data_IF_101192140008
#
_entry.id   IF_101192140008
#
_cell.length_a   1.000
_cell.length_b   1.000
_cell.length_c   1.000
_cell.angle_alpha   90.00
_cell.angle_beta   90.00
_cell.angle_gamma   90.00
#
_symmetry.space_group_name_H-M   'P 1'
#
loop_
_entity.id
_entity.type
_entity.pdbx_description
1 polymer ?
#
# COMPACT_ATOMS: atom_id res chain seq x y z
N UNK A 1 -12.49 -8.36 -9.95
CA UNK A 1 -10.82 -8.66 -10.09
C UNK A 1 -10.23 -7.19 -10.01
N UNK A 2 -8.96 -6.54 -9.84
CA UNK A 2 -8.73 -5.59 -9.22
C UNK A 2 -8.14 -4.99 -10.68
N UNK A 3 -8.61 -4.20 -11.18
CA UNK A 3 -7.75 -3.54 -12.72
C UNK A 3 -6.91 -2.59 -12.90
N UNK A 4 -6.71 -1.70 -11.88
CA UNK A 4 -5.93 -0.81 -11.76
C UNK A 4 -5.51 -0.69 -10.34
N UNK A 5 -4.11 0.11 -10.01
CA UNK A 5 -3.65 -0.16 -8.62
C UNK A 5 -2.69 1.66 -8.69
N UNK A 6 -2.20 2.24 -7.75
CA UNK A 6 -1.62 3.40 -7.44
C UNK A 6 -0.71 2.62 -6.14
N UNK A 7 0.80 3.47 -7.20
CA UNK A 7 2.05 2.92 -6.34
C UNK A 7 3.05 3.98 -6.33
N UNK A 8 3.58 4.23 -5.01
CA UNK A 8 4.63 5.41 -5.15
C UNK A 8 5.68 5.07 -3.94
N UNK A 9 7.07 5.68 -4.42
CA UNK A 9 8.06 5.51 -3.35
C UNK A 9 8.99 6.71 -3.02
N UNK A 10 9.73 6.88 -2.32
CA UNK A 10 10.90 7.68 -1.93
C UNK A 10 12.13 7.10 -2.94
N UNK A 11 12.98 7.80 -2.59
CA UNK A 11 14.32 6.96 -3.22
C UNK A 11 15.00 5.75 -2.81
N UNK A 12 14.63 5.64 -1.31
CA UNK A 12 14.98 4.44 -1.01
C UNK A 12 14.40 3.42 -1.70
N UNK A 13 12.94 3.60 -1.62
CA UNK A 13 12.35 2.64 -2.10
C UNK A 13 11.68 2.89 -3.57
N UNK A 14 12.31 3.30 -4.22
CA UNK A 14 11.67 2.84 -5.55
C UNK A 14 12.36 2.09 -6.37
N UNK A 15 13.45 1.13 -6.27
CA UNK A 15 14.26 -0.06 -7.00
C UNK A 15 13.21 -0.83 -6.64
N UNK A 16 12.60 -1.14 -5.27
CA UNK A 16 11.69 -2.07 -5.34
C UNK A 16 10.35 -2.30 -5.73
N UNK A 17 9.83 -0.18 -5.47
CA UNK A 17 8.35 -0.39 -6.61
C UNK A 17 8.63 -0.36 -7.79
N UNK A 18 9.64 -0.54 -8.71
CA UNK A 18 9.76 -0.49 -10.09
C UNK A 18 8.91 -2.08 -9.75
N UNK A 19 10.05 -2.48 -9.39
CA UNK A 19 10.01 -4.61 -9.12
C UNK A 19 8.47 -5.16 -9.28
N UNK A 20 8.17 -4.17 -8.61
CA UNK A 20 6.69 -4.64 -8.06
C UNK A 20 5.74 -3.96 -8.92
N UNK A 21 5.77 -2.71 -9.65
CA UNK A 21 5.16 -2.33 -10.89
C UNK A 21 5.28 -3.28 -11.77
N UNK A 22 6.24 -3.91 -12.36
CA UNK A 22 6.74 -4.25 -13.15
C UNK A 22 6.03 -5.84 -12.86
N UNK A 23 5.55 -6.38 -11.69
CA UNK A 23 5.19 -7.63 -11.82
C UNK A 23 3.57 -7.15 -11.28
N UNK A 24 3.06 -6.56 -11.51
CA UNK A 24 1.48 -6.12 -11.19
C UNK A 24 1.10 -5.68 -12.64
N UNK A 25 2.36 -4.91 -13.77
CA UNK A 25 1.55 -5.18 -15.30
C UNK A 25 1.81 -6.41 -16.01
N UNK A 26 2.70 -7.11 -15.59
CA UNK A 26 2.63 -8.51 -16.05
C UNK A 26 1.70 -9.51 -15.65
N UNK A 27 0.93 -8.91 -15.10
CA UNK A 27 -0.54 -9.68 -14.68
C UNK A 27 -1.58 -8.58 -15.33
N UNK A 28 -1.58 -7.91 -16.21
CA UNK A 28 -2.05 -7.21 -16.69
C UNK A 28 -3.47 -5.70 -15.81
N UNK A 29 -2.22 -5.38 -14.82
CA UNK A 29 -2.70 -4.73 -13.97
C UNK A 29 -2.91 -3.54 -14.12
N UNK A 30 -3.00 -2.92 -14.26
CA UNK A 30 -2.57 -0.83 -15.12
C UNK A 30 -2.11 -0.28 -13.72
N UNK A 31 -1.19 0.05 -13.96
CA UNK A 31 -0.01 0.72 -12.18
C UNK A 31 -0.44 2.40 -12.41
N UNK A 32 -0.68 2.89 -12.03
CA UNK A 32 -0.03 4.77 -11.76
C UNK A 32 0.69 4.69 -10.67
N UNK A 33 1.87 5.39 -11.25
CA UNK A 33 3.24 5.68 -10.52
C UNK A 33 3.39 6.90 -10.33
N UNK A 34 3.22 7.65 -9.18
CA UNK A 34 3.06 8.81 -8.62
C UNK A 34 4.88 9.02 -8.00
N UNK A 35 5.50 8.53 -8.39
CA UNK A 35 6.88 8.43 -8.15
C UNK A 35 7.28 7.99 -6.86
N UNK A 36 8.74 8.08 -7.07
CA UNK A 36 9.71 8.56 -7.90
C UNK A 36 9.96 7.93 -9.02
N UNK A 37 10.62 8.33 -9.54
CA UNK A 37 10.73 7.79 -11.13
C UNK A 37 11.47 8.23 -11.85
N UNK A 38 12.98 8.93 -11.49
CA UNK A 38 14.29 9.76 -11.39
C UNK A 38 15.10 8.93 -10.17
N UNK A 39 16.09 9.84 -10.27
CA UNK A 39 17.03 9.43 -9.24
C UNK A 39 16.89 10.77 -8.40
N UNK A 40 15.81 11.48 -8.30
CA UNK A 40 15.88 12.65 -7.83
C UNK A 40 15.47 11.69 -5.43
N UNK A 41 16.42 12.56 -4.92
CA UNK A 41 15.74 12.71 -3.27
C UNK A 41 14.84 13.16 -3.15
N UNK A 42 14.09 12.54 -2.71
CA UNK A 42 12.52 13.26 -2.14
C UNK A 42 12.35 12.60 -0.34
N UNK A 43 11.48 13.42 -0.05
CA UNK A 43 10.83 13.10 1.69
C UNK A 43 9.88 12.45 1.40
N UNK A 44 9.95 11.18 1.81
CA UNK A 44 8.35 10.09 1.76
C UNK A 44 7.70 11.02 1.89
N UNK A 45 7.34 11.58 3.03
CA UNK A 45 5.78 11.94 3.20
C UNK A 45 5.17 12.65 1.89
N UNK A 46 5.98 13.47 1.26
CA UNK A 46 5.50 14.05 -0.19
C UNK A 46 4.95 12.91 -1.05
N UNK A 47 5.42 11.80 -1.25
CA UNK A 47 4.76 11.20 -1.80
C UNK A 47 4.13 10.30 -1.24
N UNK A 48 3.94 9.93 -0.10
CA UNK A 48 2.85 9.09 0.55
C UNK A 48 1.60 9.84 0.49
N UNK A 49 1.44 11.67 0.57
CA UNK A 49 0.53 12.31 0.69
C UNK A 49 -0.52 12.22 -0.68
N UNK A 50 0.13 11.94 -1.59
CA UNK A 50 -0.58 12.02 -2.97
C UNK A 50 -1.27 10.95 -3.27
N UNK A 51 -0.20 9.56 -3.06
CA UNK A 51 -1.19 8.18 -3.06
C UNK A 51 -2.40 8.24 -2.07
N UNK A 52 -2.36 8.30 -0.81
CA UNK A 52 -2.87 8.40 0.36
C UNK A 52 -4.27 9.07 -0.11
N UNK A 53 -4.23 10.16 -0.81
CA UNK A 53 -5.43 11.23 -1.09
C UNK A 53 -6.58 10.44 -2.44
N UNK A 54 -5.66 9.93 -3.40
CA UNK A 54 -5.94 9.24 -4.34
C UNK A 54 -7.25 8.21 -3.86
N UNK A 55 -6.77 7.34 -3.13
CA UNK A 55 -7.22 6.07 -2.59
C UNK A 55 -8.10 6.95 -1.58
N UNK A 56 -8.07 8.14 -0.61
CA UNK A 56 -9.07 8.78 0.00
C UNK A 56 -10.66 9.43 -0.72
N UNK A 57 -10.11 9.48 -1.77
CA UNK A 57 -10.93 10.21 -2.70
C UNK A 57 -11.62 9.13 -3.45
N UNK A 58 -11.13 7.63 -3.43
CA UNK A 58 -11.56 6.33 -4.27
C UNK A 58 -11.59 6.63 -5.41
N UNK A 59 -10.54 7.31 -6.11
CA UNK A 59 -9.62 6.97 -7.62
C UNK A 59 -9.12 5.62 -7.79
N UNK A 60 -8.91 5.02 -6.64
CA UNK A 60 -7.78 4.14 -6.48
C UNK A 60 -8.28 3.26 -5.40
N UNK A 61 -8.75 1.97 -5.56
CA UNK A 61 -9.23 1.15 -4.33
C UNK A 61 -8.09 0.60 -3.37
N UNK A 62 -7.26 0.23 -4.38
CA UNK A 62 -5.77 -0.25 -3.67
C UNK A 62 -4.03 0.81 -4.19
N UNK A 63 -3.56 0.82 -3.04
CA UNK A 63 -1.82 1.53 -3.48
C UNK A 63 -0.51 0.82 -2.80
N UNK A 64 0.15 0.87 -3.37
CA UNK A 64 1.30 0.20 -2.26
C UNK A 64 2.49 1.53 -2.40
N UNK A 65 3.10 1.82 -0.96
CA UNK A 65 4.02 2.75 -0.71
C UNK A 65 4.91 2.28 -0.09
N UNK A 66 6.52 2.44 -0.91
CA UNK A 66 7.66 2.23 -0.61
C UNK A 66 8.49 3.08 -0.20
N UNK A 67 9.11 2.81 1.14
CA UNK A 67 9.98 3.64 1.77
C UNK A 67 11.50 2.76 2.25
N UNK A 68 12.25 3.39 3.12
CA UNK A 68 13.43 2.52 3.75
C UNK A 68 12.85 1.34 4.68
N UNK A 69 12.02 1.75 5.54
CA UNK A 69 10.94 0.82 6.39
C UNK A 69 10.00 0.21 6.06
N UNK A 70 9.21 1.02 5.12
CA UNK A 70 7.45 0.94 5.23
C UNK A 70 6.94 1.54 6.59
N UNK A 71 7.64 2.22 7.36
CA UNK A 71 6.69 2.50 8.90
C UNK A 71 6.49 3.75 8.08
N UNK A 72 7.46 4.66 8.13
CA UNK A 72 6.87 5.87 7.63
C UNK A 72 5.33 6.36 6.63
N UNK A 73 5.43 5.57 5.54
CA UNK A 73 4.96 5.72 4.66
C UNK A 73 3.36 5.27 4.96
N UNK A 74 3.13 4.16 5.91
CA UNK A 74 2.46 3.30 7.06
C UNK A 74 1.82 5.07 7.77
N UNK A 75 2.40 5.56 8.58
CA UNK A 75 2.11 6.68 9.57
C UNK A 75 1.49 7.65 8.54
N UNK A 76 2.53 8.33 7.38
CA UNK A 76 1.54 9.60 7.12
C UNK A 76 0.02 8.86 6.04
N UNK A 77 0.03 7.48 5.64
CA UNK A 77 -1.04 7.19 4.76
C UNK A 77 -2.15 7.02 6.16
N UNK A 78 -2.15 6.75 7.16
CA UNK A 78 -2.99 6.98 8.07
C UNK A 78 -3.50 8.20 8.64
N UNK A 79 -2.66 9.26 8.14
CA UNK A 79 -3.12 10.86 8.88
C UNK A 79 -4.07 11.14 7.90
N UNK A 80 -4.59 10.13 7.13
CA UNK A 80 -5.87 10.12 5.49
C UNK A 80 -7.29 9.70 6.31
N UNK A 81 -8.54 10.48 7.09
CA UNK A 81 -9.46 10.20 7.28
C UNK A 81 -10.02 9.30 6.03
N UNK A 82 -10.50 7.75 6.75
CA UNK A 82 -11.13 6.42 5.51
C UNK A 82 -10.27 5.44 4.95
N UNK A 83 -8.67 6.27 5.45
CA UNK A 83 -7.42 5.21 4.79
C UNK A 83 -7.07 4.14 5.92
N UNK A 84 -6.97 3.24 5.69
CA UNK A 84 -6.21 2.01 6.32
C UNK A 84 -5.27 1.49 6.10
N UNK A 85 -3.48 2.00 6.43
CA UNK A 85 -2.36 1.34 5.56
C UNK A 85 -1.48 0.63 7.15
N UNK A 86 -1.21 -0.40 6.17
CA UNK A 86 -0.44 -1.41 7.04
C UNK A 86 0.86 -1.67 6.22
N UNK A 87 1.92 -1.92 7.37
CA UNK A 87 3.18 -1.79 7.04
C UNK A 87 3.45 -3.63 7.17
N UNK A 88 3.75 -4.24 5.92
CA UNK A 88 3.66 -6.06 5.90
C UNK A 88 5.10 -6.31 5.66
N UNK A 89 5.31 -7.22 6.56
CA UNK A 89 6.90 -7.93 6.60
C UNK A 89 6.96 -9.35 6.45
N UNK A 90 5.23 -9.73 6.41
CA UNK A 90 4.94 -11.28 6.30
C UNK A 90 3.69 -11.51 5.63
N UNK A 91 3.36 -12.38 5.18
CA UNK A 91 2.26 -13.29 4.65
C UNK A 91 1.28 -13.24 5.57
N UNK A 92 1.13 -14.13 6.41
CA UNK A 92 -0.33 -13.73 7.62
C UNK A 92 -0.52 -12.11 7.57
N UNK A 93 0.43 -11.62 7.68
CA UNK A 93 -0.17 -9.77 8.04
C UNK A 93 -0.78 -9.24 6.61
N UNK A 94 0.09 -9.66 5.54
CA UNK A 94 -0.35 -9.28 4.08
C UNK A 94 -1.57 -10.06 3.92
N UNK A 95 -2.49 -11.23 4.40
CA UNK A 95 -3.60 -11.58 4.41
C UNK A 95 -4.64 -10.76 5.57
N UNK A 96 -4.24 -10.42 6.39
CA UNK A 96 -5.14 -10.10 7.29
C UNK A 96 -4.72 -8.22 7.45
N UNK A 97 -4.20 -8.07 6.36
CA UNK A 97 -4.21 -6.20 6.63
C UNK A 97 -5.80 -5.96 5.37
N UNK A 98 -6.33 -6.95 4.61
CA UNK A 98 -7.12 -6.75 4.03
C UNK A 98 -8.46 -7.48 4.42
N UNK A 99 -8.04 -8.87 4.94
CA UNK A 99 -9.99 -9.66 5.04
C UNK A 99 -9.88 -8.97 6.68
N UNK A 100 -9.28 -8.48 7.41
CA UNK A 100 -9.51 -8.28 9.13
C UNK A 100 -9.60 -6.79 8.57
N UNK A 101 -8.44 -6.06 8.27
CA UNK A 101 -8.36 -4.15 8.45
C UNK A 101 -8.69 -3.61 7.35
N UNK A 102 -9.39 -4.04 6.43
CA UNK A 102 -9.76 -3.60 5.06
C UNK A 102 -9.08 -2.08 4.59
N UNK A 103 -7.51 -2.92 4.86
CA UNK A 103 -6.09 -2.24 4.23
C UNK A 103 -6.34 -1.86 2.81
N UNK A 104 -6.80 -0.69 2.86
CA UNK A 104 -6.62 0.15 0.95
C UNK A 104 -5.23 -0.17 0.62
N UNK A 105 -4.54 0.12 1.55
CA UNK A 105 -2.93 0.43 1.25
C UNK A 105 -1.80 -0.15 2.12
N UNK A 106 -1.16 -1.35 1.58
CA UNK A 106 0.15 -1.29 2.26
C UNK A 106 1.30 -1.07 1.93
N UNK A 107 2.42 -1.19 2.75
CA UNK A 107 3.47 -0.10 3.00
C UNK A 107 5.19 -1.51 2.93
N UNK A 108 5.77 -1.38 1.99
CA UNK A 108 7.14 -2.37 2.24
C UNK A 108 8.57 -1.12 2.73
N UNK A 109 8.95 -1.91 3.15
CA UNK A 109 10.44 -1.16 3.59
C UNK A 109 11.78 -2.18 2.57
N UNK A 110 12.21 -1.42 1.84
CA UNK A 110 13.27 -1.60 0.90
C UNK A 110 14.41 -2.17 1.30
N UNK A 111 14.54 -1.40 2.65
CA UNK A 111 15.78 -2.06 3.21
C UNK A 111 15.58 -3.57 3.99
N UNK A 112 13.96 -3.63 4.18
CA UNK A 112 13.87 -4.85 5.25
C UNK A 112 13.30 -6.44 4.34
N UNK A 113 12.57 -5.50 3.55
CA UNK A 113 12.05 -7.23 2.81
C UNK A 113 12.82 -7.34 1.04
N UNK A 114 13.10 -8.04 0.87
CA UNK A 114 13.27 -8.42 -0.23
C UNK A 114 12.73 -8.51 -1.57
N UNK A 115 12.46 -8.43 -2.99
CA UNK A 115 11.82 -8.37 -3.52
C UNK A 115 10.92 -9.56 -3.63
N UNK A 116 11.40 -11.23 -4.02
CA UNK A 116 10.58 -11.94 -3.89
C UNK A 116 9.69 -11.95 -3.01
N UNK A 117 9.61 -11.40 -1.71
CA UNK A 117 9.21 -11.62 -0.82
C UNK A 117 7.83 -10.42 -0.68
N UNK A 118 8.56 -9.43 -1.34
CA UNK A 118 7.37 -7.98 -1.71
C UNK A 118 6.32 -8.26 -2.45
N UNK A 119 6.69 -9.22 -3.64
CA UNK A 119 5.86 -9.49 -4.62
C UNK A 119 4.93 -10.69 -4.02
N UNK A 120 5.42 -11.79 -2.78
CA UNK A 120 4.64 -13.02 -2.58
C UNK A 120 3.56 -11.83 -1.39
N UNK A 121 3.66 -11.09 -0.69
CA UNK A 121 2.82 -10.42 0.06
C UNK A 121 1.91 -9.70 -0.68
N UNK A 122 2.48 -9.03 -1.57
CA UNK A 122 1.35 -8.57 -2.70
C UNK A 122 0.36 -8.64 -3.32
N UNK A 123 0.70 -10.34 -3.79
CA UNK A 123 -0.15 -11.33 -4.68
C UNK A 123 -1.38 -11.65 -3.51
N UNK A 124 -0.74 -12.07 -2.03
CA UNK A 124 -1.88 -12.70 -1.08
C UNK A 124 -2.70 -10.95 -0.70
N UNK A 125 -2.32 -10.03 -0.25
CA UNK A 125 -2.72 -9.13 -0.38
C UNK A 125 -4.01 -8.72 -1.37
N UNK A 126 -3.53 -8.88 -2.80
CA UNK A 126 -4.58 -8.71 -3.86
C UNK A 126 -5.45 -9.81 -3.93
N UNK A 127 -5.13 -10.85 -3.72
CA UNK A 127 -6.28 -12.38 -4.22
C UNK A 127 -7.07 -12.18 -2.72
N UNK A 128 -6.95 -11.83 -1.63
CA UNK A 128 -8.10 -11.58 -0.62
C UNK A 128 -9.05 -10.02 -0.67
N UNK A 129 -9.90 -10.56 0.17
CA UNK A 129 -10.77 -9.37 0.36
C UNK A 129 -11.30 -9.36 1.78
N UNK A 130 -11.97 -7.65 2.15
CA UNK A 130 -12.66 -7.61 3.49
C UNK A 130 -13.57 -8.47 3.73
N UNK A 131 -13.49 -9.27 5.04
CA UNK A 131 -14.21 -10.60 5.30
C UNK A 131 -15.35 -9.08 6.63
N UNK A 132 -16.28 -8.50 5.85
CA UNK A 132 -17.45 -7.59 6.53
C UNK A 132 -17.58 -8.13 7.74
N UNK A 133 -18.29 -9.22 7.18
CA UNK A 133 -18.93 -10.21 8.75
C UNK A 133 -18.30 -10.42 9.81
N UNK A 134 -17.63 -10.58 9.47
CA UNK A 134 -16.35 -11.36 11.10
C UNK A 134 -15.70 -9.45 11.59
N UNK A 135 -15.05 -9.01 10.96
CA UNK A 135 -14.49 -7.82 10.91
C UNK A 135 -14.93 -6.59 10.80
N UNK A 136 -16.16 -6.44 10.08
CA UNK A 136 -16.98 -5.09 9.91
C UNK A 136 -16.87 -3.95 10.92
N UNK A 137 -17.91 -4.62 11.96
CA UNK A 137 -17.60 -3.66 13.69
C UNK A 137 -16.73 -2.92 13.57
N UNK A 138 -15.41 -3.66 13.99
CA UNK A 138 -14.20 -3.29 14.20
C UNK A 138 -13.62 -2.07 13.24
N UNK A 139 -13.65 -2.26 12.31
CA UNK A 139 -13.30 -1.45 11.38
C UNK A 139 -14.29 -0.22 10.99
N UNK A 140 -15.72 -0.27 11.13
CA UNK A 140 -16.42 0.49 11.71
C UNK A 140 -15.51 1.28 13.04
N UNK A 141 -15.51 0.87 14.21
CA UNK A 141 -14.84 1.46 15.27
C UNK A 141 -13.54 2.26 14.92
N UNK A 142 -12.78 1.93 14.50
CA UNK A 142 -11.63 2.20 13.52
C UNK A 142 -11.33 3.85 13.03
N UNK A 143 -12.69 3.59 11.80
CA UNK A 143 -13.23 4.66 11.37
C UNK A 143 -13.96 5.81 12.25
N UNK A 144 -14.68 5.58 13.21
CA UNK A 144 -15.06 6.73 14.18
C UNK A 144 -13.76 7.77 14.68
N UNK A 145 -12.56 6.77 15.13
CA UNK A 145 -11.42 7.61 15.03
C UNK A 145 -10.91 8.75 14.03
N UNK A 146 -11.24 8.78 13.42
CA UNK A 146 -10.94 9.54 12.68
C UNK A 146 -11.18 11.26 12.88
N UNK A 147 -10.94 12.10 12.49
CA UNK A 147 -11.16 13.54 12.71
C UNK A 147 -11.84 14.70 11.55
#
# INVERSE_FOLDING_TARGET
MLKKIVIGADHLGKNLKDKIKEHLESKGIEVMDVGVTDESQVDYPDVGKILAKKVQESEFERGILVCGTGAGMAIVANKFSGVRAVCVNDAYTAERSIASNNAQIITFGALITGTPNAIMYTDIWLKNNFQSERSGKKVDKINQLDS
#
